data_IF_629453478566
#
_entry.id   IF_629453478566
#
_cell.length_a   1.000
_cell.length_b   1.000
_cell.length_c   1.000
_cell.angle_alpha   90.00
_cell.angle_beta   90.00
_cell.angle_gamma   90.00
#
_symmetry.space_group_name_H-M   'P 1'
#
loop_
_entity.id
_entity.type
_entity.pdbx_description
1 polymer ?
#
# COMPACT_ATOMS: atom_id res chain seq x y z
N UNK A 1 -18.76 -2.29 -17.30
CA UNK A 1 -18.33 -1.31 -17.08
C UNK A 1 -18.59 -1.29 -15.42
N UNK A 2 -20.36 -1.43 -15.35
CA UNK A 2 -20.69 -1.92 -13.92
C UNK A 2 -19.36 -1.44 -12.26
N UNK A 3 -18.56 -3.06 -12.88
CA UNK A 3 -17.61 -3.18 -11.82
C UNK A 3 -16.64 -1.97 -12.05
N UNK A 4 -15.93 -1.05 -12.97
CA UNK A 4 -15.23 -0.03 -12.91
C UNK A 4 -16.30 1.14 -12.28
N UNK A 5 -17.22 1.68 -12.18
CA UNK A 5 -18.56 2.85 -11.40
C UNK A 5 -17.88 2.02 -10.14
N UNK A 6 -18.53 0.70 -9.81
CA UNK A 6 -17.92 0.50 -7.95
C UNK A 6 -16.53 0.51 -7.54
N UNK A 7 -15.92 0.03 -8.71
CA UNK A 7 -14.23 0.98 -7.91
C UNK A 7 -13.98 1.83 -7.78
N UNK A 8 -14.27 2.97 -8.42
CA UNK A 8 -14.09 4.26 -8.51
C UNK A 8 -14.71 5.00 -7.06
N UNK A 9 -16.38 4.26 -6.79
CA UNK A 9 -16.57 4.54 -5.75
C UNK A 9 -16.39 4.06 -4.42
N UNK A 10 -15.61 2.93 -4.57
CA UNK A 10 -14.95 2.74 -3.14
C UNK A 10 -13.73 3.26 -2.90
N UNK A 11 -12.89 3.97 -4.25
CA UNK A 11 -11.07 4.91 -3.79
C UNK A 11 -11.86 5.82 -3.71
N UNK A 12 -13.39 6.68 -3.84
CA UNK A 12 -13.54 7.77 -3.19
C UNK A 12 -13.82 7.83 -1.88
N UNK A 13 -14.20 6.89 -1.41
CA UNK A 13 -14.60 6.68 0.10
C UNK A 13 -13.41 6.37 0.79
N UNK A 14 -12.48 5.64 0.17
CA UNK A 14 -11.29 5.27 0.86
C UNK A 14 -10.48 6.47 1.26
N UNK A 15 -10.45 7.14 0.02
CA UNK A 15 -9.54 8.98 0.11
C UNK A 15 -10.46 9.96 0.83
N UNK A 16 -11.49 9.58 1.35
CA UNK A 16 -12.63 10.63 2.03
C UNK A 16 -12.51 10.15 3.46
N UNK A 17 -12.00 9.29 3.71
CA UNK A 17 -11.64 8.80 5.39
C UNK A 17 -10.25 9.57 5.71
N UNK A 18 -9.70 9.68 4.39
CA UNK A 18 -8.46 10.02 5.32
C UNK A 18 -8.01 11.82 5.24
N UNK A 19 -9.50 12.09 4.94
CA UNK A 19 -9.79 13.43 5.42
C UNK A 19 -9.56 14.07 6.98
N UNK A 20 -9.04 15.73 7.45
CA UNK A 20 -9.78 15.92 8.53
C UNK A 20 -10.53 15.39 9.11
N UNK A 21 -11.00 15.20 10.73
CA UNK A 21 -12.41 14.84 10.98
C UNK A 21 -13.24 15.59 10.72
N UNK A 22 -13.00 16.95 10.35
CA UNK A 22 -14.24 18.21 10.24
C UNK A 22 -14.67 18.00 8.89
N UNK A 23 -13.96 17.97 7.71
CA UNK A 23 -14.47 17.69 6.75
C UNK A 23 -15.10 16.37 5.59
N UNK A 24 -14.80 15.61 6.84
CA UNK A 24 -15.15 13.96 6.19
C UNK A 24 -16.56 13.85 6.46
N UNK A 25 -17.73 14.27 7.24
CA UNK A 25 -18.59 13.76 7.03
C UNK A 25 -19.44 14.38 5.86
N UNK A 26 -19.29 15.49 5.59
CA UNK A 26 -20.15 16.31 4.23
C UNK A 26 -19.39 15.94 3.08
N UNK A 27 -18.14 15.68 2.97
CA UNK A 27 -16.93 15.02 1.93
C UNK A 27 -18.28 13.62 1.48
N UNK A 28 -18.28 12.82 2.48
CA UNK A 28 -18.63 11.62 2.08
C UNK A 28 -20.10 11.39 1.65
N UNK A 29 -20.72 12.57 2.33
CA UNK A 29 -22.71 12.28 1.79
C UNK A 29 -22.32 13.19 1.05
N UNK A 30 -22.08 13.74 -0.11
CA UNK A 30 -21.71 14.28 -0.91
C UNK A 30 -21.20 13.71 -2.12
N UNK A 31 -20.37 12.40 -1.75
CA UNK A 31 -20.31 11.67 -2.70
C UNK A 31 -21.09 10.21 -2.90
N UNK A 32 -21.55 10.10 -1.40
CA UNK A 32 -22.81 9.32 -1.68
C UNK A 32 -24.45 9.75 -2.40
N UNK A 33 -24.11 10.74 -2.05
CA UNK A 33 -25.48 11.66 -3.03
C UNK A 33 -25.22 11.71 -4.51
N UNK A 34 -24.12 11.83 -4.66
CA UNK A 34 -23.90 12.16 -6.48
C UNK A 34 -24.11 10.51 -6.97
N UNK A 35 -23.20 9.55 -6.52
CA UNK A 35 -23.52 8.00 -6.70
C UNK A 35 -24.93 8.04 -6.61
N UNK A 36 -25.83 8.14 -5.86
CA UNK A 36 -27.36 7.52 -5.53
C UNK A 36 -28.03 8.87 -7.18
N UNK A 37 -27.74 9.51 -6.95
CA UNK A 37 -28.37 10.83 -8.51
C UNK A 37 -28.20 9.84 -9.30
N UNK A 38 -27.43 9.78 -9.91
CA UNK A 38 -26.62 8.73 -10.89
C UNK A 38 -27.26 7.57 -10.99
N UNK A 39 -27.96 6.62 -10.24
CA UNK A 39 -27.86 5.12 -9.95
C UNK A 39 -28.93 4.24 -10.92
N UNK A 40 -29.54 5.68 -11.97
CA UNK A 40 -30.47 5.30 -12.77
C UNK A 40 -30.27 5.13 -14.36
N UNK A 41 -28.89 5.76 -14.14
CA UNK A 41 -28.36 5.68 -15.76
C UNK A 41 -27.83 4.72 -16.04
N UNK A 42 -28.35 3.92 -17.05
CA UNK A 42 -27.36 2.95 -17.93
C UNK A 42 -27.10 3.44 -18.90
N UNK A 43 -26.75 4.37 -19.85
CA UNK A 43 -26.64 4.70 -20.75
C UNK A 43 -24.83 4.90 -20.72
N UNK A 44 -24.08 3.98 -21.88
CA UNK A 44 -22.70 3.96 -21.84
C UNK A 44 -22.14 5.02 -21.60
N UNK A 45 -22.40 6.52 -22.86
CA UNK A 45 -21.67 7.70 -22.43
C UNK A 45 -21.80 8.49 -21.04
N UNK A 46 -22.88 8.49 -20.63
CA UNK A 46 -23.24 9.07 -19.25
C UNK A 46 -22.37 7.97 -18.65
N UNK A 47 -22.26 6.98 -18.38
CA UNK A 47 -21.56 6.22 -16.99
C UNK A 47 -19.95 6.24 -17.38
N UNK A 48 -19.57 6.92 -18.62
CA UNK A 48 -18.37 7.29 -19.03
C UNK A 48 -18.08 8.89 -18.02
N UNK A 49 -18.99 9.36 -18.46
CA UNK A 49 -18.18 10.54 -18.02
C UNK A 49 -18.80 10.64 -15.87
N UNK A 50 -19.56 10.02 -15.68
CA UNK A 50 -19.37 9.42 -14.65
C UNK A 50 -18.20 8.98 -13.62
N UNK A 51 -17.82 8.39 -14.44
CA UNK A 51 -16.34 7.84 -14.43
C UNK A 51 -15.39 8.83 -14.38
N UNK A 52 -15.17 9.95 -15.70
CA UNK A 52 -14.30 10.58 -14.90
C UNK A 52 -14.45 11.72 -14.86
N UNK A 53 -15.46 11.74 -14.15
CA UNK A 53 -15.50 13.18 -13.09
C UNK A 53 -14.94 12.27 -11.84
N UNK A 54 -15.33 11.14 -11.24
CA UNK A 54 -15.15 10.44 -10.03
C UNK A 54 -13.26 10.54 -10.51
N UNK A 55 -12.89 9.81 -11.51
CA UNK A 55 -11.17 10.23 -11.55
C UNK A 55 -10.12 11.30 -11.59
N UNK A 56 -11.02 12.81 -12.23
CA UNK A 56 -10.63 13.76 -11.25
C UNK A 56 -11.00 14.15 -9.77
N UNK A 57 -11.53 13.85 -9.54
CA UNK A 57 -12.27 13.67 -7.37
C UNK A 57 -11.34 13.23 -6.89
N UNK A 58 -10.85 11.82 -7.44
CA UNK A 58 -9.98 11.05 -7.01
C UNK A 58 -8.09 11.48 -7.09
N UNK A 59 -8.02 12.23 -7.97
CA UNK A 59 -6.51 12.90 -8.49
C UNK A 59 -6.33 14.27 -7.31
N UNK A 60 -7.72 15.07 -7.67
CA UNK A 60 -7.88 15.77 -6.60
C UNK A 60 -7.45 15.57 -5.19
N UNK A 61 -8.42 14.75 -4.46
CA UNK A 61 -8.28 13.95 -3.21
C UNK A 61 -6.53 13.38 -2.72
N UNK A 62 -5.95 12.98 -3.81
CA UNK A 62 -5.17 12.38 -3.59
C UNK A 62 -4.18 13.94 -3.12
N UNK A 63 -4.11 14.48 -4.24
CA UNK A 63 -3.29 15.80 -3.80
C UNK A 63 -3.58 16.55 -2.97
N UNK A 64 -4.44 16.76 -2.17
CA UNK A 64 -4.61 17.38 -0.62
C UNK A 64 -5.02 16.44 0.14
N UNK A 65 -5.11 15.55 0.30
CA UNK A 65 -4.81 14.28 1.38
C UNK A 65 -3.68 13.41 1.11
N UNK A 66 -2.52 14.11 1.46
CA UNK A 66 -1.38 13.53 1.29
C UNK A 66 -1.42 12.23 2.57
N UNK A 67 -1.14 10.53 1.65
CA UNK A 67 -1.28 9.26 2.20
C UNK A 67 -0.20 9.66 3.30
N UNK A 68 -0.52 9.05 4.64
CA UNK A 68 -0.03 9.35 5.70
C UNK A 68 1.06 8.33 5.95
N UNK A 69 2.17 8.58 5.65
CA UNK A 69 3.19 7.86 5.66
C UNK A 69 3.13 6.76 6.89
N UNK A 70 3.47 4.93 6.75
CA UNK A 70 3.24 4.47 7.74
C UNK A 70 4.57 5.29 8.74
N UNK A 71 4.13 5.40 9.84
CA UNK A 71 4.68 6.04 11.27
C UNK A 71 5.98 4.84 11.26
N UNK A 72 5.39 3.59 11.03
CA UNK A 72 6.81 2.50 11.23
C UNK A 72 7.61 2.52 9.94
N UNK A 73 8.96 3.04 10.15
CA UNK A 73 9.46 2.82 8.70
C UNK A 73 10.09 1.30 9.40
N UNK A 74 10.72 0.27 9.03
CA UNK A 74 10.82 -0.79 9.14
C UNK A 74 12.09 -0.66 10.63
N UNK A 75 11.65 -1.29 11.59
CA UNK A 75 12.89 -0.64 12.17
C UNK A 75 14.55 -1.89 11.66
N UNK A 76 15.15 -0.87 11.63
CA UNK A 76 16.59 -1.92 10.87
C UNK A 76 17.39 -1.78 11.96
N UNK A 77 17.69 -3.72 12.38
CA UNK A 77 18.95 -3.94 13.49
C UNK A 77 19.95 -4.40 12.54
N UNK A 78 21.44 -3.87 13.32
CA UNK A 78 22.50 -4.29 12.94
C UNK A 78 22.92 -4.64 13.80
N UNK A 79 23.38 -6.06 13.35
CA UNK A 79 24.16 -6.87 14.23
C UNK A 79 25.71 -7.01 14.33
N UNK A 80 26.13 -6.47 15.20
CA UNK A 80 27.83 -7.03 14.77
C UNK A 80 28.45 -7.74 15.82
N UNK A 81 29.20 -8.66 15.74
CA UNK A 81 30.19 -9.55 16.70
C UNK A 81 28.66 -9.76 17.88
N UNK A 82 27.92 -10.35 17.58
CA UNK A 82 26.54 -10.98 18.61
C UNK A 82 25.85 -10.21 19.32
N UNK A 83 26.41 -8.69 19.26
CA UNK A 83 25.25 -7.43 19.80
C UNK A 83 24.53 -6.91 18.76
N UNK A 84 23.97 -6.22 19.22
CA UNK A 84 22.52 -4.97 18.21
C UNK A 84 22.96 -3.98 18.86
N UNK A 85 23.04 -3.32 17.43
CA UNK A 85 23.23 -1.84 17.49
C UNK A 85 21.99 -1.63 16.67
N UNK A 86 21.99 -0.09 17.61
CA UNK A 86 20.65 0.59 16.74
C UNK A 86 20.91 1.41 15.78
N UNK A 87 20.35 1.70 14.78
CA UNK A 87 20.74 1.73 13.55
C UNK A 87 20.64 3.14 12.98
N UNK A 88 20.53 4.12 14.16
CA UNK A 88 20.78 5.71 14.48
C UNK A 88 22.05 6.11 14.32
N UNK A 89 22.83 5.66 13.91
CA UNK A 89 24.73 5.66 14.13
C UNK A 89 25.44 4.74 12.65
N UNK A 90 24.91 3.73 12.00
CA UNK A 90 25.46 3.04 11.31
C UNK A 90 25.51 3.49 10.11
N UNK A 91 26.70 4.15 9.27
CA UNK A 91 26.60 4.56 7.95
C UNK A 91 26.34 3.86 6.87
N UNK A 92 26.22 4.23 5.88
CA UNK A 92 25.53 3.47 4.76
C UNK A 92 26.06 2.47 3.93
N UNK A 93 26.97 1.83 4.27
CA UNK A 93 28.52 1.32 3.71
C UNK A 93 28.06 -0.61 3.64
N UNK A 94 27.17 -0.93 3.91
CA UNK A 94 26.82 -2.44 3.66
C UNK A 94 26.18 -3.23 2.21
N UNK A 95 27.11 -3.47 1.67
CA UNK A 95 26.98 -3.60 0.25
C UNK A 95 25.89 -4.89 -0.08
N UNK A 96 25.39 -5.50 1.16
CA UNK A 96 24.65 -6.89 0.88
C UNK A 96 23.64 -6.36 -0.08
N UNK A 97 23.51 -8.17 -1.12
CA UNK A 97 22.10 -7.61 -1.72
C UNK A 97 20.82 -8.24 -1.41
N UNK A 98 20.48 -8.69 -0.01
CA UNK A 98 19.57 -9.24 0.39
C UNK A 98 19.72 -9.32 2.00
N UNK A 99 18.53 -8.52 2.20
CA UNK A 99 18.86 -7.36 3.81
C UNK A 99 17.32 -8.10 4.53
N UNK A 100 17.54 -9.27 5.29
CA UNK A 100 15.96 -10.24 5.74
C UNK A 100 16.56 -9.76 7.60
N UNK A 101 14.79 -9.98 7.94
CA UNK A 101 14.79 -9.21 8.90
C UNK A 101 15.03 -10.40 9.98
N UNK A 102 14.67 -11.88 9.75
CA UNK A 102 14.41 -13.09 10.80
C UNK A 102 15.86 -13.87 10.18
N UNK A 103 16.77 -14.28 11.06
CA UNK A 103 17.86 -15.21 11.42
C UNK A 103 17.26 -16.46 10.68
N UNK A 104 16.42 -17.36 11.37
CA UNK A 104 15.61 -18.36 11.13
C UNK A 104 15.10 -18.54 9.64
N UNK A 105 14.44 -17.91 9.52
CA UNK A 105 14.23 -17.38 7.92
C UNK A 105 15.27 -17.95 6.72
N UNK A 106 16.34 -17.00 7.30
CA UNK A 106 17.44 -17.36 6.55
C UNK A 106 18.03 -18.77 6.30
N UNK A 107 18.61 -18.76 8.08
CA UNK A 107 18.57 -20.31 8.02
C UNK A 107 18.17 -21.52 6.96
N UNK A 108 16.45 -21.88 7.32
CA UNK A 108 15.77 -22.41 7.02
C UNK A 108 15.97 -22.35 5.51
N UNK A 109 16.44 -20.90 4.94
CA UNK A 109 16.39 -20.93 3.09
C UNK A 109 17.47 -21.86 2.81
N UNK A 110 18.70 -21.62 3.42
CA UNK A 110 20.19 -21.68 3.30
C UNK A 110 20.07 -23.22 3.28
N UNK A 111 19.73 -24.53 4.29
CA UNK A 111 19.57 -24.97 4.28
C UNK A 111 18.88 -25.94 2.77
N UNK A 112 17.91 -25.05 2.68
CA UNK A 112 17.17 -26.03 1.51
C UNK A 112 17.70 -25.54 0.45
N UNK A 113 18.38 -24.61 0.15
CA UNK A 113 19.19 -24.47 -1.34
C UNK A 113 20.85 -25.25 -1.35
N UNK A 114 21.17 -25.62 -0.14
CA UNK A 114 22.33 -26.68 -0.40
C UNK A 114 22.08 -28.14 -0.68
N UNK A 115 20.21 -28.18 -0.30
CA UNK A 115 19.34 -29.39 -0.32
C UNK A 115 19.81 -29.81 -2.21
N UNK A 116 18.94 -28.60 -2.01
CA UNK A 116 18.59 -28.45 -3.97
C UNK A 116 20.04 -29.00 -5.03
N UNK A 117 21.10 -28.40 -4.01
CA UNK A 117 22.58 -28.64 -5.17
C UNK A 117 23.28 -30.00 -4.60
N UNK A 118 22.46 -30.55 -3.98
CA UNK A 118 23.33 -31.62 -3.41
C UNK A 118 23.88 -32.48 -2.78
N UNK A 119 24.48 -31.26 -2.10
CA UNK A 119 25.56 -31.37 -1.16
C UNK A 119 25.56 -32.07 -0.45
N UNK A 120 24.20 -32.08 0.27
CA UNK A 120 24.41 -32.68 1.70
C UNK A 120 23.30 -34.31 1.50
N UNK A 121 23.07 -34.72 -0.02
CA UNK A 121 22.88 -36.48 -0.58
C UNK A 121 23.81 -36.72 -0.99
N UNK A 122 25.44 -36.50 -0.73
CA UNK A 122 25.83 -37.78 -1.17
C UNK A 122 26.02 -38.75 -0.49
N UNK A 123 25.80 -39.73 -0.84
CA UNK A 123 25.77 -40.90 -0.20
C UNK A 123 26.39 -41.96 -1.13
#
# INVERSE_FOLDING_TARGET
MEKTVRTAYKKLIKLAKSLPAEQRPETLDKIRHEFRSNAGISTPAELDQLVMKAQSKISYLKIVSPKRTPQSSPQRFVYKDGQRLDSDGMDSESNAKYKTTDFDAMMKRHVKLIRRQHFMDRK
#
